data_IF_737964776968
#
_entry.id   IF_737964776968
#
_cell.length_a   1.000
_cell.length_b   1.000
_cell.length_c   1.000
_cell.angle_alpha   90.00
_cell.angle_beta   90.00
_cell.angle_gamma   90.00
#
_symmetry.space_group_name_H-M   'P 1'
#
loop_
_entity.id
_entity.type
_entity.pdbx_description
1 polymer ?
#
# COMPACT_ATOMS: atom_id res chain seq x y z
N UNK A 1 10.12 3.16 5.95
CA UNK A 1 10.18 4.02 5.22
C UNK A 1 10.28 4.15 3.77
N UNK A 2 11.98 4.23 3.65
CA UNK A 2 12.32 4.81 1.85
C UNK A 2 12.13 3.17 1.05
N UNK A 3 11.73 2.06 1.88
CA UNK A 3 11.27 0.72 1.06
C UNK A 3 9.58 0.57 0.95
N UNK A 4 8.54 1.56 1.54
CA UNK A 4 7.76 1.41 1.93
C UNK A 4 6.92 2.73 0.57
N UNK A 5 7.90 3.87 0.94
CA UNK A 5 7.54 4.74 -0.43
C UNK A 5 8.12 4.29 -1.81
N UNK A 6 8.97 3.23 -1.84
CA UNK A 6 9.13 2.77 -3.06
C UNK A 6 8.19 2.49 -3.38
N UNK A 7 7.98 1.58 -3.09
CA UNK A 7 6.66 0.58 -3.06
C UNK A 7 5.29 1.23 -3.39
N UNK A 8 5.08 1.70 -2.96
CA UNK A 8 4.27 2.73 -3.78
C UNK A 8 4.21 3.37 -4.70
N UNK A 9 5.51 4.15 -5.25
CA UNK A 9 5.63 4.51 -6.23
C UNK A 9 5.93 3.17 -7.83
N UNK A 10 5.92 2.24 -7.41
CA UNK A 10 5.73 0.83 -8.17
C UNK A 10 4.36 1.21 -8.07
N UNK A 11 3.89 0.71 -7.21
CA UNK A 11 2.15 0.49 -7.24
C UNK A 11 1.28 1.52 -7.94
N UNK A 12 1.55 2.84 -7.80
CA UNK A 12 1.00 3.84 -8.40
C UNK A 12 1.75 4.18 -9.95
N UNK A 13 3.02 3.55 -10.31
CA UNK A 13 3.10 3.54 -12.06
C UNK A 13 2.72 2.31 -12.85
N UNK A 14 1.90 1.45 -12.20
CA UNK A 14 1.36 0.27 -12.49
C UNK A 14 -0.41 0.75 -12.82
N UNK A 15 -0.52 1.82 -11.93
CA UNK A 15 -2.44 1.89 -11.72
C UNK A 15 -2.39 1.00 -10.46
N UNK A 16 -1.54 0.36 -9.60
CA UNK A 16 -2.29 -0.30 -8.56
C UNK A 16 -2.75 0.59 -6.98
N UNK A 17 -3.89 0.11 -6.79
CA UNK A 17 -4.50 1.04 -5.87
C UNK A 17 -4.97 0.20 -4.99
N UNK A 18 -5.06 -1.31 -5.02
CA UNK A 18 -5.25 -2.05 -3.49
C UNK A 18 -4.22 -3.28 -3.41
N UNK A 19 -3.83 -2.93 -1.95
CA UNK A 19 -3.01 -3.21 -1.43
C UNK A 19 -3.36 -4.39 -0.41
N UNK A 20 -3.06 -5.81 -0.23
CA UNK A 20 -3.65 -7.05 0.85
C UNK A 20 -1.82 -6.81 1.71
N UNK A 21 -2.32 -6.45 2.69
CA UNK A 21 -0.86 -6.45 3.76
C UNK A 21 -1.28 -6.41 5.66
N UNK A 22 -0.75 -6.52 6.20
CA UNK A 22 -0.71 -6.43 7.80
C UNK A 22 -0.28 -5.59 8.02
N UNK A 23 0.75 -4.51 7.42
CA UNK A 23 1.79 -3.51 7.62
C UNK A 23 0.96 -2.04 7.65
N UNK A 24 0.83 -2.17 9.06
CA UNK A 24 0.12 -0.63 9.30
C UNK A 24 0.18 0.76 8.46
N UNK A 25 1.35 1.02 7.94
CA UNK A 25 2.37 1.89 7.30
C UNK A 25 2.06 2.11 6.35
N UNK A 26 1.17 1.29 5.40
CA UNK A 26 -0.17 1.42 4.20
C UNK A 26 -0.79 2.24 4.44
N UNK A 27 -1.76 2.22 5.91
CA UNK A 27 -2.96 2.84 6.27
C UNK A 27 -2.69 4.45 6.32
N UNK A 28 -3.61 4.84 5.12
CA UNK A 28 -4.08 6.04 4.84
C UNK A 28 -3.27 6.74 3.76
N UNK A 29 -2.24 6.15 2.97
CA UNK A 29 -1.45 6.44 2.10
C UNK A 29 -3.11 7.00 0.84
N UNK A 30 -3.28 8.11 0.35
CA UNK A 30 -4.09 8.83 -0.51
C UNK A 30 -3.53 8.11 -1.82
N UNK A 31 -5.04 7.47 -1.72
CA UNK A 31 -5.34 6.13 -3.42
C UNK A 31 -4.75 5.06 -3.68
N UNK A 32 -4.56 4.53 -2.03
CA UNK A 32 -4.19 3.20 -2.09
C UNK A 32 -5.33 2.35 -0.71
N UNK A 33 -6.33 1.46 -1.19
CA UNK A 33 -6.97 0.41 -0.37
C UNK A 33 -6.35 -0.43 0.22
N UNK A 34 -6.29 -0.35 1.67
CA UNK A 34 -5.82 -1.80 2.03
C UNK A 34 -6.47 -2.98 2.57
N UNK A 35 -6.43 -4.20 1.90
CA UNK A 35 -6.95 -5.20 2.76
C UNK A 35 -6.09 -5.75 3.86
N UNK A 36 -6.64 -5.95 4.92
CA UNK A 36 -5.72 -6.42 6.47
C UNK A 36 -6.80 -8.11 6.25
N UNK A 37 -5.45 -9.06 6.35
CA UNK A 37 -6.27 -10.50 6.60
C UNK A 37 -7.37 -10.27 8.04
N UNK A 38 -8.19 -11.62 8.28
CA UNK A 38 -8.98 -11.08 9.26
C UNK A 38 -8.09 -12.00 10.16
N UNK A 39 -7.75 -11.90 11.12
CA UNK A 39 -7.13 -11.93 12.22
C UNK A 39 -7.73 -13.36 13.02
#
# INVERSE_FOLDING_TARGET
MTRDALHISIMKSNGISHIATGDEDFKGVPGVTVWTPVK
#
